data_IF_928819411491
#
_entry.id   IF_928819411491
#
_cell.length_a   1.000
_cell.length_b   1.000
_cell.length_c   1.000
_cell.angle_alpha   90.00
_cell.angle_beta   90.00
_cell.angle_gamma   90.00
#
_symmetry.space_group_name_H-M   'P 1'
#
loop_
_entity.id
_entity.type
_entity.pdbx_description
1 polymer ?
#
# COMPACT_ATOMS: atom_id res chain seq x y z
N UNK A 1 -19.18 21.01 -29.00
CA UNK A 1 -20.34 21.16 -27.46
C UNK A 1 -19.65 22.77 -27.30
N UNK A 2 -21.20 23.35 -26.94
CA UNK A 2 -21.33 24.79 -27.43
C UNK A 2 -20.74 25.32 -26.09
N UNK A 3 -19.86 26.18 -25.29
CA UNK A 3 -19.77 26.92 -24.06
C UNK A 3 -20.69 27.61 -23.51
N UNK A 4 -21.61 28.45 -24.34
CA UNK A 4 -22.47 29.63 -23.70
C UNK A 4 -23.40 28.51 -22.77
N UNK A 5 -23.32 27.18 -22.91
CA UNK A 5 -24.85 27.13 -21.99
C UNK A 5 -24.28 26.49 -20.50
N UNK A 6 -23.18 26.52 -19.95
CA UNK A 6 -22.50 26.34 -19.14
C UNK A 6 -22.23 27.58 -18.43
N UNK A 7 -21.98 28.59 -19.14
CA UNK A 7 -22.50 30.04 -18.11
C UNK A 7 -23.39 30.43 -17.54
N UNK A 8 -24.52 30.02 -18.41
CA UNK A 8 -26.03 30.73 -18.09
C UNK A 8 -26.61 29.94 -16.73
N UNK A 9 -26.03 28.45 -16.67
CA UNK A 9 -26.37 27.93 -15.72
C UNK A 9 -25.70 28.05 -14.05
N UNK A 10 -24.54 28.61 -14.49
CA UNK A 10 -23.80 29.12 -13.06
C UNK A 10 -24.21 30.37 -12.65
N UNK A 11 -24.89 31.25 -13.33
CA UNK A 11 -25.01 31.89 -13.25
C UNK A 11 -26.61 31.99 -12.38
N UNK A 12 -27.79 31.69 -12.81
CA UNK A 12 -28.40 31.26 -12.30
C UNK A 12 -28.53 30.85 -10.59
N UNK A 13 -27.54 29.51 -10.33
CA UNK A 13 -27.24 29.43 -9.06
C UNK A 13 -26.69 30.21 -8.02
N UNK A 14 -26.04 31.19 -8.75
CA UNK A 14 -25.36 32.14 -7.82
C UNK A 14 -26.57 33.61 -7.07
N UNK A 15 -27.65 33.34 -7.97
CA UNK A 15 -28.50 33.99 -7.65
C UNK A 15 -29.16 33.26 -6.68
N UNK A 16 -30.00 32.20 -6.34
CA UNK A 16 -30.64 31.35 -5.39
C UNK A 16 -29.63 31.37 -3.56
N UNK A 17 -28.70 31.32 -3.93
CA UNK A 17 -27.55 31.56 -2.85
C UNK A 17 -27.37 32.59 -2.06
N UNK A 18 -28.14 33.77 -2.44
CA UNK A 18 -28.71 35.29 -2.02
C UNK A 18 -29.69 35.77 -1.02
N UNK A 19 -30.81 34.80 -0.97
CA UNK A 19 -31.59 34.49 -0.06
C UNK A 19 -31.59 34.61 1.50
N UNK A 20 -31.68 35.21 2.39
CA UNK A 20 -31.75 34.60 3.41
C UNK A 20 -33.05 33.95 4.43
N UNK A 21 -33.11 32.74 5.09
CA UNK A 21 -34.01 32.17 5.35
C UNK A 21 -34.15 32.19 6.89
N UNK A 22 -35.67 32.57 7.31
CA UNK A 22 -36.04 32.76 8.79
C UNK A 22 -36.55 31.29 9.29
N UNK A 23 -36.48 31.54 10.56
CA UNK A 23 -36.22 30.53 11.95
C UNK A 23 -37.84 30.95 12.39
N UNK A 24 -38.54 29.92 12.68
CA UNK A 24 -39.38 29.92 13.32
C UNK A 24 -39.39 28.77 14.58
N UNK A 25 -39.68 29.11 15.70
CA UNK A 25 -39.42 28.05 17.04
C UNK A 25 -40.39 27.90 17.53
N UNK A 26 -41.44 26.83 17.79
CA UNK A 26 -42.25 26.88 18.69
C UNK A 26 -42.46 25.03 19.39
N UNK A 27 -42.95 25.16 20.68
CA UNK A 27 -42.88 23.98 21.79
C UNK A 27 -43.98 23.77 21.94
N UNK A 28 -43.88 22.04 22.81
CA UNK A 28 -44.91 21.86 23.81
C UNK A 28 -45.53 20.47 24.07
N UNK A 29 -45.23 19.64 25.52
CA UNK A 29 -46.53 19.03 26.13
C UNK A 29 -47.45 18.12 25.67
N UNK A 30 -47.95 17.38 26.71
CA UNK A 30 -47.66 16.44 27.73
C UNK A 30 -48.77 14.86 27.46
N UNK A 31 -48.68 14.84 28.55
CA UNK A 31 -50.16 13.16 29.28
C UNK A 31 -50.72 12.05 28.57
N UNK A 32 -51.38 11.21 29.21
CA UNK A 32 -51.41 10.46 30.31
C UNK A 32 -52.99 9.33 30.25
N UNK A 33 -52.47 7.90 31.11
CA UNK A 33 -53.74 7.26 31.18
C UNK A 33 -54.65 7.11 30.70
N UNK A 34 -55.20 5.94 31.23
CA UNK A 34 -55.83 4.93 32.52
C UNK A 34 -55.96 3.56 32.19
N UNK A 35 -56.24 2.87 33.40
CA UNK A 35 -56.60 1.61 34.24
C UNK A 35 -57.82 0.46 33.94
N UNK A 36 -58.02 -0.82 33.69
CA UNK A 36 -58.78 -1.36 34.84
C UNK A 36 -59.50 -2.85 34.16
N UNK A 37 -58.75 -3.97 35.22
CA UNK A 37 -60.31 -4.92 35.45
C UNK A 37 -61.55 -5.20 34.66
N UNK A 38 -62.18 -6.43 34.92
CA UNK A 38 -61.76 -7.76 35.82
C UNK A 38 -63.17 -9.13 35.08
N UNK A 39 -62.34 -10.35 35.12
CA UNK A 39 -63.70 -10.95 35.31
C UNK A 39 -62.81 -12.67 35.16
N UNK A 40 -63.49 -13.75 36.33
CA UNK A 40 -62.41 -15.17 36.11
C UNK A 40 -63.44 -15.94 36.28
N UNK A 41 -63.36 -17.48 35.66
CA UNK A 41 -64.36 -18.81 35.84
C UNK A 41 -63.15 -19.77 35.00
N UNK A 42 -61.90 -20.39 35.63
CA UNK A 42 -62.07 -22.21 36.51
C UNK A 42 -62.23 -22.72 35.16
N UNK A 43 -61.51 -23.99 34.58
CA UNK A 43 -60.91 -25.15 35.17
C UNK A 43 -59.87 -25.87 33.99
N UNK A 44 -58.77 -25.65 34.59
CA UNK A 44 -57.69 -27.23 34.66
C UNK A 44 -57.22 -27.79 33.15
N UNK A 45 -56.13 -28.33 32.98
CA UNK A 45 -54.86 -28.17 33.04
C UNK A 45 -53.83 -28.07 31.86
N UNK A 46 -53.26 -27.63 32.43
CA UNK A 46 -51.38 -27.46 31.78
C UNK A 46 -50.52 -26.79 32.37
N UNK A 47 -49.53 -27.22 33.12
CA UNK A 47 -48.37 -26.32 33.54
C UNK A 47 -47.44 -26.02 32.85
N UNK A 48 -47.28 -25.33 31.67
CA UNK A 48 -45.77 -24.82 31.58
C UNK A 48 -45.33 -23.21 32.52
N UNK A 49 -44.06 -23.05 32.63
CA UNK A 49 -43.47 -22.30 33.61
C UNK A 49 -44.39 -20.41 33.59
N UNK A 50 -44.27 -20.08 34.29
CA UNK A 50 -44.38 -18.88 34.77
C UNK A 50 -44.00 -17.35 33.20
N UNK A 51 -44.76 -17.31 32.19
CA UNK A 51 -45.34 -16.37 31.38
C UNK A 51 -43.58 -15.37 31.78
N UNK A 52 -42.79 -15.30 30.71
CA UNK A 52 -41.94 -14.09 30.76
C UNK A 52 -42.78 -13.11 30.86
N UNK A 53 -42.94 -12.11 31.51
CA UNK A 53 -43.14 -10.57 31.59
C UNK A 53 -42.52 -10.59 29.63
N UNK A 54 -43.41 -10.66 28.87
CA UNK A 54 -43.27 -9.53 27.54
C UNK A 54 -43.03 -8.17 28.12
N UNK A 55 -43.75 -7.51 29.02
CA UNK A 55 -43.89 -6.15 29.00
C UNK A 55 -42.56 -5.37 29.35
N UNK A 56 -41.28 -5.92 29.42
CA UNK A 56 -39.94 -5.54 29.43
C UNK A 56 -39.25 -5.22 28.65
N UNK A 57 -39.84 -6.00 27.35
CA UNK A 57 -39.16 -5.11 25.96
C UNK A 57 -39.02 -4.50 25.41
N UNK A 58 -38.59 -3.68 25.35
CA UNK A 58 -38.63 -2.08 24.73
C UNK A 58 -39.06 -2.09 23.95
N UNK A 59 -40.35 -1.76 22.79
CA UNK A 59 -40.71 -1.80 21.06
C UNK A 59 -39.73 -1.18 20.74
N UNK A 60 -38.62 -2.24 20.22
CA UNK A 60 -37.15 -1.78 19.33
C UNK A 60 -38.15 -1.56 18.13
N UNK A 61 -37.88 -0.02 17.44
CA UNK A 61 -38.10 -0.03 16.56
C UNK A 61 -38.61 -0.93 15.13
N UNK A 62 -39.22 -0.92 13.88
CA UNK A 62 -39.31 -2.04 12.70
C UNK A 62 -38.90 -1.60 11.93
N UNK A 63 -37.90 -1.45 11.36
CA UNK A 63 -37.14 -0.93 10.41
C UNK A 63 -36.74 -2.70 9.64
N UNK A 64 -36.95 -2.88 8.14
CA UNK A 64 -36.25 -4.29 7.94
C UNK A 64 -34.70 -4.20 7.68
N UNK A 65 -34.35 -5.67 8.59
CA UNK A 65 -33.05 -5.64 8.76
C UNK A 65 -32.51 -6.16 7.48
N UNK A 66 -31.06 -5.36 7.01
CA UNK A 66 -30.81 -5.71 5.68
C UNK A 66 -29.52 -6.41 5.90
N UNK A 67 -28.49 -7.82 5.81
CA UNK A 67 -27.97 -8.10 6.12
C UNK A 67 -26.35 -6.90 5.62
N UNK A 68 -25.29 -7.00 6.15
CA UNK A 68 -24.21 -6.56 5.80
C UNK A 68 -24.17 -7.39 4.42
N UNK A 69 -23.53 -7.02 3.23
CA UNK A 69 -23.17 -7.50 1.67
C UNK A 69 -21.37 -8.05 2.75
N UNK A 70 -21.54 -9.29 2.12
CA UNK A 70 -20.02 -10.01 2.04
C UNK A 70 -19.12 -9.20 1.33
N UNK A 71 -19.49 -8.81 0.62
CA UNK A 71 -18.78 -8.07 -0.62
C UNK A 71 -18.44 -7.12 -0.71
N UNK A 72 -18.89 -6.32 1.04
CA UNK A 72 -19.04 -4.91 1.09
C UNK A 72 -17.40 -5.03 1.16
N UNK A 73 -16.67 -4.06 0.64
CA UNK A 73 -15.49 -3.62 0.96
C UNK A 73 -14.99 -2.50 1.69
N UNK A 74 -14.10 -2.59 2.69
CA UNK A 74 -13.63 -1.98 3.62
C UNK A 74 -14.34 -0.62 3.86
N UNK A 75 -14.89 -0.24 5.27
CA UNK A 75 -15.61 1.01 5.59
C UNK A 75 -14.85 1.39 6.88
N UNK A 76 -14.94 2.84 7.66
CA UNK A 76 -14.93 3.00 8.56
C UNK A 76 -15.98 4.24 8.98
N UNK A 77 -16.87 3.93 10.68
CA UNK A 77 -17.54 4.98 10.85
C UNK A 77 -17.89 4.83 12.22
N UNK A 78 -18.50 6.92 12.23
CA UNK A 78 -18.15 6.54 14.17
C UNK A 78 -20.06 6.38 14.51
N UNK A 79 -20.43 5.39 15.26
CA UNK A 79 -21.34 4.97 15.81
C UNK A 79 -21.12 4.97 17.63
N UNK A 80 -22.49 5.14 17.94
CA UNK A 80 -22.37 5.29 19.53
C UNK A 80 -23.52 4.11 19.86
N UNK A 81 -22.72 2.95 21.31
CA UNK A 81 -23.46 2.16 21.11
C UNK A 81 -24.91 2.32 22.27
N UNK A 82 -25.83 1.91 21.69
CA UNK A 82 -27.04 2.19 22.51
C UNK A 82 -27.11 1.42 24.03
N UNK A 83 -27.54 2.87 24.53
CA UNK A 83 -27.29 2.73 26.49
C UNK A 83 -26.41 3.89 26.84
N UNK A 84 -25.71 4.10 25.82
CA UNK A 84 -24.16 4.60 26.28
C UNK A 84 -24.62 6.10 26.69
N UNK A 85 -23.38 7.23 27.53
CA UNK A 85 -23.47 7.80 27.89
C UNK A 85 -23.48 8.42 26.66
N UNK A 86 -23.78 10.60 26.59
CA UNK A 86 -23.68 10.99 25.98
C UNK A 86 -21.88 11.58 25.84
N UNK A 87 -21.72 11.87 24.78
CA UNK A 87 -20.09 11.37 24.03
C UNK A 87 -19.36 10.44 23.47
N UNK A 88 -20.30 9.11 24.11
CA UNK A 88 -19.38 8.29 23.90
C UNK A 88 -19.50 7.94 22.24
N UNK A 89 -18.60 7.26 21.63
CA UNK A 89 -17.95 7.38 20.09
C UNK A 89 -16.90 6.42 20.37
N UNK A 90 -17.43 5.25 19.08
CA UNK A 90 -16.96 4.21 18.78
C UNK A 90 -16.53 4.08 17.29
N UNK A 91 -15.15 4.32 17.10
CA UNK A 91 -15.12 3.86 15.28
C UNK A 91 -15.45 1.94 15.18
N UNK A 92 -16.25 2.48 14.17
CA UNK A 92 -16.52 0.91 13.54
C UNK A 92 -15.81 0.65 12.59
N UNK A 93 -15.14 -0.20 12.27
CA UNK A 93 -14.14 -0.63 11.03
C UNK A 93 -14.50 -2.10 10.81
N UNK A 94 -14.54 -2.06 9.37
CA UNK A 94 -15.36 -3.34 8.83
C UNK A 94 -14.45 -4.22 7.78
N UNK A 95 -13.98 -4.80 7.50
CA UNK A 95 -13.50 -5.68 6.08
C UNK A 95 -13.62 -6.75 6.73
N UNK A 96 -14.48 -7.80 5.48
CA UNK A 96 -14.78 -8.79 5.88
C UNK A 96 -13.93 -9.99 6.12
N UNK A 97 -13.53 -11.01 6.68
CA UNK A 97 -14.66 -11.16 7.78
C UNK A 97 -14.32 -10.52 9.15
N UNK A 98 -13.51 -9.32 8.91
CA UNK A 98 -13.04 -8.70 10.20
C UNK A 98 -13.95 -7.28 10.67
N UNK A 99 -14.15 -7.41 12.09
CA UNK A 99 -14.98 -6.42 12.33
C UNK A 99 -14.54 -5.67 13.90
N UNK A 100 -13.97 -4.51 13.95
CA UNK A 100 -13.85 -4.23 14.91
C UNK A 100 -14.87 -2.58 15.81
N UNK A 101 -14.40 -2.21 16.67
CA UNK A 101 -14.84 -1.38 17.05
C UNK A 101 -13.50 -0.87 18.38
N UNK A 102 -13.23 0.48 17.88
CA UNK A 102 -12.43 1.23 19.13
C UNK A 102 -13.28 2.46 19.31
N UNK A 103 -12.84 2.27 20.91
CA UNK A 103 -13.38 3.61 21.73
C UNK A 103 -12.15 4.26 21.82
N UNK A 104 -12.27 5.76 21.61
CA UNK A 104 -11.67 6.69 21.39
C UNK A 104 -11.30 7.21 22.86
N UNK A 105 -12.28 7.47 23.46
CA UNK A 105 -11.61 7.82 25.03
C UNK A 105 -10.72 6.83 25.93
N UNK A 106 -11.06 5.22 25.81
CA UNK A 106 -10.43 4.50 26.60
C UNK A 106 -8.81 3.92 25.93
N UNK A 107 -8.78 4.33 25.03
CA UNK A 107 -7.98 4.07 23.62
C UNK A 107 -7.29 2.19 23.04
N UNK A 108 -9.24 1.52 23.78
CA UNK A 108 -9.02 0.42 23.78
C UNK A 108 -9.92 -0.38 22.29
N UNK A 109 -9.40 -1.35 21.64
CA UNK A 109 -10.30 -2.03 20.69
C UNK A 109 -10.34 -2.99 21.22
N UNK A 110 -11.75 -3.10 20.94
CA UNK A 110 -13.05 -4.47 20.91
C UNK A 110 -12.98 -5.43 19.27
N UNK A 111 -12.11 -6.54 19.09
CA UNK A 111 -12.48 -7.35 17.95
C UNK A 111 -13.46 -8.14 18.03
N UNK A 112 -14.46 -8.06 17.49
CA UNK A 112 -15.57 -8.80 17.35
C UNK A 112 -15.26 -10.16 16.12
N UNK A 113 -16.04 -11.42 17.17
CA UNK A 113 -15.50 -12.73 16.78
C UNK A 113 -16.21 -12.79 15.02
N UNK A 114 -15.52 -13.11 14.24
CA UNK A 114 -15.61 -13.63 13.32
C UNK A 114 -17.11 -14.56 12.93
N UNK A 115 -17.52 -15.29 13.96
CA UNK A 115 -19.06 -15.78 13.85
C UNK A 115 -19.89 -14.62 13.98
N UNK A 116 -19.78 -13.66 13.93
CA UNK A 116 -20.91 -12.06 14.47
C UNK A 116 -21.38 -11.86 13.47
N UNK A 117 -22.68 -12.14 13.07
CA UNK A 117 -23.81 -11.42 12.19
C UNK A 117 -23.34 -10.07 11.99
N UNK A 118 -23.71 -9.26 10.81
CA UNK A 118 -23.65 -7.88 11.23
C UNK A 118 -24.79 -7.33 10.06
N UNK A 119 -25.96 -6.42 10.51
CA UNK A 119 -27.09 -5.80 9.81
C UNK A 119 -27.18 -4.37 9.89
N UNK A 120 -27.99 -4.00 9.03
CA UNK A 120 -28.02 -2.94 9.04
C UNK A 120 -29.77 -2.49 9.07
N UNK A 121 -30.09 -1.73 10.40
CA UNK A 121 -31.55 -1.25 10.71
C UNK A 121 -31.42 -0.12 10.52
N UNK A 122 -32.05 0.69 9.63
CA UNK A 122 -31.96 1.68 9.48
C UNK A 122 -30.85 2.88 9.89
N UNK A 123 -30.87 3.38 11.10
CA UNK A 123 -29.42 4.46 11.20
C UNK A 123 -28.85 3.61 12.44
N UNK A 124 -29.02 2.27 12.24
CA UNK A 124 -28.41 1.59 13.47
C UNK A 124 -27.38 0.28 12.79
N UNK A 125 -26.49 0.00 13.08
CA UNK A 125 -25.40 -1.39 12.53
C UNK A 125 -25.71 -2.20 14.11
N UNK A 126 -26.14 -3.30 13.79
CA UNK A 126 -26.73 -4.68 14.65
C UNK A 126 -25.48 -5.29 14.22
N UNK A 127 -25.05 -5.82 15.59
CA UNK A 127 -23.73 -6.78 15.67
C UNK A 127 -24.73 -7.83 16.32
N UNK A 128 -24.94 -8.83 15.73
CA UNK A 128 -25.60 -10.10 16.55
C UNK A 128 -24.24 -11.61 16.27
N UNK A 129 -24.58 -11.52 17.93
CA UNK A 129 -23.62 -12.59 18.66
C UNK A 129 -24.15 -13.54 19.33
N UNK A 130 -24.88 -14.89 18.75
CA UNK A 130 -25.16 -15.98 19.72
C UNK A 130 -26.67 -15.78 20.00
N UNK A 131 -27.37 -15.18 18.95
CA UNK A 131 -28.72 -14.17 19.92
C UNK A 131 -28.57 -13.06 19.93
N UNK A 132 -27.92 -12.02 20.47
CA UNK A 132 -27.59 -11.14 21.47
C UNK A 132 -27.00 -10.20 20.17
N UNK A 133 -28.09 -9.07 20.29
CA UNK A 133 -27.98 -7.96 19.39
C UNK A 133 -27.52 -6.95 20.01
N UNK A 134 -26.29 -6.17 19.79
CA UNK A 134 -25.64 -5.21 20.03
C UNK A 134 -26.10 -3.75 18.98
N UNK A 135 -26.51 -2.94 19.70
CA UNK A 135 -27.04 -2.11 18.29
C UNK A 135 -26.05 -0.74 18.87
N UNK A 136 -25.53 -0.19 17.48
CA UNK A 136 -25.18 1.02 17.19
C UNK A 136 -25.63 1.97 16.53
N UNK A 137 -25.79 3.15 17.13
CA UNK A 137 -25.97 4.14 16.34
C UNK A 137 -25.70 5.31 15.91
N UNK A 138 -25.84 5.31 13.89
CA UNK A 138 -24.94 5.88 13.57
C UNK A 138 -25.83 7.68 13.36
N UNK A 139 -24.75 8.82 13.56
CA UNK A 139 -25.36 9.81 13.30
C UNK A 139 -25.53 10.68 11.80
N UNK A 140 -24.75 9.90 10.72
CA UNK A 140 -25.54 9.91 9.26
C UNK A 140 -27.26 9.00 8.81
N UNK A 141 -27.50 9.44 7.95
CA UNK A 141 -28.86 8.54 7.25
C UNK A 141 -27.72 7.12 6.71
N UNK A 142 -28.97 5.93 6.43
CA UNK A 142 -28.48 4.73 6.29
C UNK A 142 -28.80 4.91 4.52
N UNK A 143 -28.46 5.65 3.63
CA UNK A 143 -28.90 5.51 2.39
C UNK A 143 -26.98 6.00 1.61
N UNK A 144 -26.50 7.27 2.13
CA UNK A 144 -24.78 7.43 2.37
C UNK A 144 -24.39 5.73 2.19
N UNK A 145 -24.60 5.35 3.20
CA UNK A 145 -23.75 3.68 3.31
C UNK A 145 -24.36 2.25 2.09
N UNK A 146 -25.29 2.92 2.51
CA UNK A 146 -26.09 1.72 1.35
C UNK A 146 -25.11 1.78 -0.42
N UNK A 147 -25.12 3.64 -0.26
CA UNK A 147 -24.49 3.57 -1.71
C UNK A 147 -22.89 3.46 -1.49
N UNK A 148 -22.48 3.72 -0.41
CA UNK A 148 -21.12 3.06 -0.35
C UNK A 148 -20.65 1.34 -0.38
N UNK A 149 -21.34 0.91 0.28
CA UNK A 149 -21.55 -0.48 0.24
C UNK A 149 -21.68 -1.09 -1.55
N UNK A 150 -22.56 -0.11 -2.36
CA UNK A 150 -22.90 -0.82 -3.44
C UNK A 150 -21.65 -0.45 -4.46
N UNK A 151 -21.46 1.16 -4.11
CA UNK A 151 -20.46 2.09 -5.86
C UNK A 151 -19.48 2.12 -5.17
N UNK A 152 -18.87 1.39 -4.44
CA UNK A 152 -17.33 1.73 -4.27
C UNK A 152 -16.47 0.89 -5.31
N UNK A 153 -15.93 1.71 -6.28
CA UNK A 153 -14.61 1.98 -6.80
C UNK A 153 -13.13 1.19 -5.80
N UNK A 154 -12.18 0.50 -6.03
CA UNK A 154 -11.36 -0.36 -4.80
C UNK A 154 -10.07 1.16 -4.73
N UNK A 155 -9.78 2.14 -5.07
CA UNK A 155 -8.88 2.83 -5.23
C UNK A 155 -8.54 3.95 -4.43
N UNK A 156 -9.95 4.79 -4.56
CA UNK A 156 -9.71 5.94 -3.78
C UNK A 156 -10.38 6.25 -2.28
N UNK A 157 -11.25 4.85 -1.84
CA UNK A 157 -11.21 4.79 -0.20
C UNK A 157 -9.78 4.39 0.32
N UNK A 158 -9.23 3.86 -0.10
CA UNK A 158 -7.39 3.72 0.76
C UNK A 158 -6.73 4.77 0.81
N UNK A 159 -7.16 5.88 -0.31
CA UNK A 159 -6.47 7.14 -0.22
C UNK A 159 -6.73 7.87 0.83
N UNK A 160 -8.72 8.45 0.93
CA UNK A 160 -8.70 8.51 1.70
C UNK A 160 -8.57 8.54 3.27
N UNK A 161 -8.18 6.50 3.67
CA UNK A 161 -7.47 6.23 4.55
C UNK A 161 -6.04 6.80 4.97
N UNK A 162 -5.64 6.91 3.98
CA UNK A 162 -3.85 7.63 4.17
C UNK A 162 -3.94 9.09 4.42
N UNK A 163 -5.01 10.00 3.86
CA UNK A 163 -5.31 10.81 3.97
C UNK A 163 -5.62 11.39 5.62
N UNK A 164 -6.64 10.46 5.79
CA UNK A 164 -6.81 10.88 6.80
C UNK A 164 -6.51 10.89 8.06
N UNK A 165 -4.62 10.16 8.28
CA UNK A 165 -4.02 9.52 9.04
C UNK A 165 -2.69 10.76 9.27
N UNK A 166 -3.25 11.71 7.77
CA UNK A 166 -1.53 12.88 7.42
C UNK A 166 -2.49 14.16 8.06
N UNK A 167 -4.03 14.19 8.50
CA UNK A 167 -4.99 15.16 9.04
C UNK A 167 -4.61 14.92 10.30
N UNK A 168 -4.04 13.94 11.17
CA UNK A 168 -3.90 14.19 12.55
C UNK A 168 -4.91 13.15 13.08
N UNK A 169 -4.02 11.63 12.88
CA UNK A 169 -4.32 10.40 14.38
C UNK A 169 -5.56 9.99 14.76
N UNK A 170 -6.31 8.80 14.87
CA UNK A 170 -5.59 7.28 14.41
C UNK A 170 -6.57 6.44 14.54
N UNK A 171 -6.77 5.35 13.82
CA UNK A 171 -6.31 3.94 14.91
C UNK A 171 -5.52 2.69 14.96
N UNK A 172 -5.23 1.78 15.39
CA UNK A 172 -4.76 1.77 17.03
C UNK A 172 -3.67 1.05 16.70
N UNK A 173 -2.44 1.80 16.82
CA UNK A 173 -2.27 0.84 15.30
C UNK A 173 -0.91 -0.56 15.52
N UNK A 174 -0.18 -0.96 16.44
CA UNK A 174 0.58 -1.98 16.71
C UNK A 174 0.19 -3.37 15.95
N UNK A 175 -0.40 -4.36 16.41
CA UNK A 175 -0.75 -5.20 16.12
C UNK A 175 -1.94 -5.71 15.07
N UNK A 176 -2.73 -5.06 15.24
CA UNK A 176 -4.15 -5.11 14.36
C UNK A 176 -3.84 -4.45 13.49
N UNK A 177 -3.37 -3.19 13.29
CA UNK A 177 -3.32 -2.75 12.22
C UNK A 177 -1.82 -3.04 11.27
N UNK A 178 -0.86 -3.06 11.76
CA UNK A 178 -0.09 -4.54 11.20
C UNK A 178 -0.77 -5.24 10.09
N UNK A 179 -1.52 -5.67 10.27
CA UNK A 179 -2.50 -7.13 9.63
C UNK A 179 -3.16 -6.40 8.41
N UNK A 180 -4.11 -5.20 9.27
CA UNK A 180 -4.85 -4.42 8.54
C UNK A 180 -3.60 -3.06 7.88
N UNK A 181 -2.73 -2.48 7.98
CA UNK A 181 -1.68 -2.02 6.80
C UNK A 181 -1.06 -2.51 5.91
N UNK A 182 -0.33 -4.04 6.42
CA UNK A 182 -0.17 -5.05 5.05
C UNK A 182 -1.02 -4.91 4.26
N UNK A 183 -2.77 -5.23 4.33
CA UNK A 183 -3.00 -5.32 3.70
C UNK A 183 -3.61 -3.88 2.97
N UNK A 184 -3.88 -2.85 3.51
CA UNK A 184 -4.16 -1.27 3.02
C UNK A 184 -3.21 -0.47 2.36
N UNK A 185 -2.44 -0.57 2.97
CA UNK A 185 -0.98 0.24 2.44
C UNK A 185 0.27 -0.13 1.99
N UNK A 186 0.69 -1.29 2.34
CA UNK A 186 1.85 -2.31 1.92
C UNK A 186 0.91 -2.63 0.64
N UNK A 187 1.04 -1.85 -0.33
CA UNK A 187 0.26 -2.38 -1.90
C UNK A 187 1.48 -1.62 -2.64
N UNK A 188 1.53 -2.78 -3.63
CA UNK A 188 2.18 -2.62 -5.03
C UNK A 188 2.21 -0.67 -5.52
N UNK A 189 0.84 -0.15 -5.44
CA UNK A 189 0.86 0.56 -5.97
C UNK A 189 1.07 1.78 -4.72
N UNK A 190 1.05 1.67 -3.57
CA UNK A 190 1.71 2.60 -2.82
C UNK A 190 3.35 2.72 -3.17
N UNK A 191 4.26 1.57 -2.80
CA UNK A 191 6.05 1.75 -3.80
C UNK A 191 5.73 2.27 -5.33
N UNK A 192 4.62 2.30 -5.85
CA UNK A 192 4.82 2.78 -7.18
C UNK A 192 4.84 4.52 -7.29
N UNK A 193 3.57 4.89 -6.43
CA UNK A 193 3.67 6.06 -6.30
C UNK A 193 4.71 6.57 -5.43
N UNK A 194 5.44 6.19 -4.21
CA UNK A 194 6.54 6.88 -3.70
C UNK A 194 8.00 6.36 -4.67
N UNK A 195 8.00 5.69 -4.86
CA UNK A 195 8.92 6.04 -6.81
C UNK A 195 8.83 7.57 -7.19
N UNK A 196 8.00 8.01 -7.65
CA UNK A 196 7.67 9.47 -7.99
C UNK A 196 8.25 10.22 -7.60
N UNK A 197 8.68 9.90 -5.80
CA UNK A 197 9.09 10.84 -4.84
C UNK A 197 10.65 11.78 -6.14
N UNK A 198 11.17 13.42 -5.70
CA UNK A 198 12.20 13.70 -5.83
C UNK A 198 13.49 12.70 -5.73
N UNK A 199 14.35 12.31 -6.64
CA UNK A 199 15.24 11.66 -5.98
C UNK A 199 16.92 12.02 -4.61
N UNK A 200 16.10 13.59 -4.66
CA UNK A 200 16.87 14.01 -3.55
C UNK A 200 16.56 13.72 -2.26
N UNK A 201 15.78 13.05 -1.84
CA UNK A 201 14.50 12.36 -0.93
C UNK A 201 14.99 10.92 -0.48
N UNK A 202 15.80 10.49 -1.34
CA UNK A 202 16.19 8.93 -0.87
C UNK A 202 17.49 9.40 -0.78
N UNK A 203 18.69 9.26 0.24
CA UNK A 203 19.53 8.80 0.51
C UNK A 203 19.82 7.21 0.28
N UNK A 204 20.72 6.80 0.70
CA UNK A 204 21.40 4.91 1.08
C UNK A 204 20.60 4.67 1.96
N UNK A 205 20.61 5.17 3.26
CA UNK A 205 19.51 4.41 4.15
C UNK A 205 17.75 4.30 3.73
N UNK A 206 17.55 5.51 3.19
CA UNK A 206 16.26 5.46 2.64
C UNK A 206 15.89 4.61 1.48
N UNK A 207 16.86 4.66 0.47
CA UNK A 207 16.67 3.84 -0.51
C UNK A 207 16.92 2.21 -0.03
N UNK A 208 17.72 1.72 0.70
CA UNK A 208 17.64 0.36 1.75
C UNK A 208 16.52 -0.17 2.17
N UNK A 209 15.86 0.96 2.78
CA UNK A 209 14.16 0.61 3.47
C UNK A 209 13.56 1.00 2.36
N UNK A 210 13.08 1.52 1.51
CA UNK A 210 12.62 1.29 0.70
C UNK A 210 12.51 -0.44 -0.42
N UNK A 211 13.84 -0.94 -0.56
CA UNK A 211 14.27 -1.95 -1.64
C UNK A 211 14.00 -3.61 -0.53
N UNK A 212 13.91 -3.16 0.58
CA UNK A 212 13.42 -4.16 1.58
C UNK A 212 11.95 -4.46 2.05
N UNK A 213 10.86 -2.96 2.04
CA UNK A 213 9.87 -2.63 1.89
C UNK A 213 9.49 -3.30 1.10
N UNK A 214 9.71 -3.53 -0.66
CA UNK A 214 8.85 -3.74 -1.14
C UNK A 214 9.21 -5.09 -2.32
N UNK A 215 9.94 -6.12 -0.76
CA UNK A 215 10.40 -7.06 -1.62
C UNK A 215 9.25 -8.09 -1.95
N UNK A 216 7.98 -8.11 -1.19
CA UNK A 216 6.84 -8.70 -1.89
C UNK A 216 6.14 -8.68 -2.95
N UNK A 217 6.95 -7.61 -3.39
CA UNK A 217 5.98 -6.78 -4.71
C UNK A 217 7.50 -6.43 -5.79
N UNK A 218 8.83 -7.15 -5.62
CA UNK A 218 10.12 -6.79 -6.24
C UNK A 218 9.21 -6.60 -7.82
N UNK A 219 9.43 -8.02 -8.11
CA UNK A 219 8.40 -8.67 -9.66
C UNK A 219 8.00 -7.73 -10.02
N UNK A 220 6.55 -7.05 -9.70
CA UNK A 220 6.02 -6.17 -10.71
C UNK A 220 6.19 -4.72 -10.30
N UNK A 221 6.68 -4.72 -9.39
CA UNK A 221 7.49 -3.09 -9.24
C UNK A 221 8.74 -2.45 -10.51
N UNK A 222 9.24 -3.78 -10.35
CA UNK A 222 10.72 -3.57 -11.24
C UNK A 222 10.01 -3.33 -12.64
N UNK A 223 8.87 -4.15 -13.20
CA UNK A 223 8.08 -4.41 -14.50
C UNK A 223 7.72 -2.87 -14.23
N UNK A 224 7.27 -2.60 -13.21
CA UNK A 224 6.85 -0.58 -13.22
C UNK A 224 7.67 0.23 -13.58
N UNK A 225 8.98 0.12 -12.69
CA UNK A 225 10.30 1.11 -12.87
C UNK A 225 10.58 1.18 -14.17
N UNK A 226 10.60 -0.30 -14.40
CA UNK A 226 11.05 -0.56 -15.93
C UNK A 226 10.45 0.07 -17.08
N UNK A 227 9.16 -0.26 -16.66
CA UNK A 227 8.46 0.49 -17.90
C UNK A 227 8.62 2.32 -18.35
N UNK A 228 8.34 2.39 -17.17
CA UNK A 228 8.52 4.36 -17.25
C UNK A 228 9.96 4.82 -17.83
N UNK A 229 11.27 4.01 -17.22
CA UNK A 229 12.49 4.58 -17.94
C UNK A 229 12.98 3.56 -19.31
N UNK A 230 12.37 2.47 -19.32
CA UNK A 230 13.68 1.71 -20.50
C UNK A 230 12.53 1.81 -21.71
N UNK A 231 11.12 2.63 -22.13
CA UNK A 231 10.95 2.98 -23.39
C UNK A 231 11.35 4.04 -23.14
N UNK A 232 11.76 4.65 -22.94
CA UNK A 232 12.03 6.61 -23.23
C UNK A 232 13.73 6.37 -23.70
N UNK A 233 14.40 5.35 -23.39
CA UNK A 233 15.49 4.87 -23.70
C UNK A 233 16.16 5.12 -25.67
N UNK A 234 16.85 5.60 -25.60
CA UNK A 234 17.60 5.76 -27.49
C UNK A 234 17.80 4.32 -27.30
N UNK A 235 17.38 3.93 -28.92
CA UNK A 235 18.02 2.60 -29.47
C UNK A 235 19.48 2.45 -28.96
N UNK A 236 20.43 3.67 -29.57
CA UNK A 236 21.60 3.58 -29.78
C UNK A 236 22.45 3.70 -28.31
N UNK A 237 21.52 3.76 -27.05
CA UNK A 237 21.95 4.44 -25.97
C UNK A 237 22.97 2.75 -25.37
N UNK A 238 24.19 2.86 -25.33
CA UNK A 238 24.79 1.74 -24.45
C UNK A 238 25.13 2.00 -23.08
N UNK A 239 24.65 3.01 -22.80
CA UNK A 239 25.02 3.37 -21.32
C UNK A 239 23.69 3.57 -20.14
N UNK A 240 23.74 2.94 -19.08
CA UNK A 240 22.34 3.27 -17.79
C UNK A 240 22.43 4.21 -17.41
N UNK A 241 20.83 5.39 -17.47
CA UNK A 241 21.17 6.54 -16.80
C UNK A 241 20.91 6.08 -15.44
N UNK A 242 22.36 7.09 -14.67
CA UNK A 242 22.42 6.99 -13.53
C UNK A 242 22.04 8.03 -12.78
N UNK A 243 21.45 9.05 -13.30
CA UNK A 243 19.97 10.11 -12.87
C UNK A 243 18.75 9.75 -12.58
N UNK A 244 18.58 8.24 -12.19
CA UNK A 244 17.12 7.75 -11.95
C UNK A 244 16.97 7.10 -10.73
N UNK A 245 15.88 6.91 -10.13
CA UNK A 245 15.54 6.12 -9.25
C UNK A 245 15.63 4.77 -9.28
N UNK A 246 15.28 4.24 -10.69
CA UNK A 246 15.46 2.83 -10.96
C UNK A 246 17.07 2.83 -11.21
N UNK A 247 18.06 3.02 -11.53
CA UNK A 247 19.32 3.19 -11.17
C UNK A 247 19.70 3.09 -9.36
N UNK A 248 19.15 4.38 -8.56
CA UNK A 248 19.96 4.40 -7.14
C UNK A 248 19.23 2.87 -6.75
N UNK A 249 18.14 2.12 -7.21
CA UNK A 249 17.40 0.85 -6.12
C UNK A 249 17.91 -0.51 -6.24
N UNK A 250 19.02 -0.42 -8.08
CA UNK A 250 19.80 -1.80 -8.74
C UNK A 250 20.97 -1.34 -7.81
N UNK A 251 21.64 0.12 -7.70
CA UNK A 251 23.00 0.10 -6.88
C UNK A 251 22.90 -0.08 -5.48
N UNK A 252 21.80 -0.07 -4.61
CA UNK A 252 21.55 -0.51 -3.55
C UNK A 252 21.21 -1.67 -3.46
N UNK A 253 21.10 -2.70 -4.59
CA UNK A 253 20.59 -4.11 -4.31
C UNK A 253 22.46 -4.60 -4.53
N UNK A 254 22.80 -4.24 -5.42
CA UNK A 254 24.49 -4.24 -4.87
C UNK A 254 25.10 -4.16 -3.77
N UNK A 255 24.64 -2.92 -3.16
CA UNK A 255 25.39 -2.56 -1.74
C UNK A 255 25.05 -3.56 -0.90
N UNK A 256 23.56 -4.25 -1.03
CA UNK A 256 23.60 -5.18 0.09
C UNK A 256 23.81 -6.55 -0.47
N UNK A 257 24.63 -6.95 -1.50
CA UNK A 257 25.19 -8.33 -1.96
C UNK A 257 26.50 -8.38 -1.20
N UNK A 258 26.80 -9.23 -0.06
CA UNK A 258 27.76 -9.59 0.46
C UNK A 258 28.73 -10.16 -0.56
N UNK A 259 28.10 -11.22 -1.22
CA UNK A 259 28.67 -12.13 -2.33
C UNK A 259 29.96 -10.95 -3.51
N UNK A 260 28.86 -9.72 -3.57
CA UNK A 260 29.39 -9.01 -4.79
C UNK A 260 30.41 -8.42 -4.21
N UNK A 261 29.91 -7.69 -2.53
CA UNK A 261 30.93 -6.99 -2.05
C UNK A 261 32.42 -7.25 -1.72
N UNK A 262 32.51 -8.82 -1.52
CA UNK A 262 33.92 -9.47 -1.70
C UNK A 262 34.06 -9.52 -2.75
N UNK A 263 33.75 -10.20 -3.90
CA UNK A 263 34.36 -9.96 -5.16
C UNK A 263 34.92 -8.45 -5.57
N UNK A 264 33.84 -7.71 -5.14
CA UNK A 264 35.06 -6.27 -5.91
C UNK A 264 35.97 -6.16 -4.92
N UNK A 265 35.93 -6.45 -3.70
CA UNK A 265 37.04 -6.05 -2.68
C UNK A 265 38.26 -6.72 -3.56
N UNK A 266 37.95 -8.05 -4.28
CA UNK A 266 39.10 -8.54 -4.66
C UNK A 266 39.51 -8.70 -5.64
N UNK A 267 38.95 -8.02 -6.81
CA UNK A 267 38.96 -7.08 -7.93
C UNK A 267 40.09 -6.28 -7.70
N UNK A 268 39.40 -5.32 -6.49
CA UNK A 268 40.51 -3.72 -5.90
C UNK A 268 42.10 -4.37 -5.86
N UNK A 269 42.56 -5.67 -5.39
CA UNK A 269 43.33 -6.12 -5.31
C UNK A 269 44.37 -6.21 -6.79
N UNK A 270 43.98 -6.32 -7.81
CA UNK A 270 44.34 -6.77 -9.02
C UNK A 270 44.90 -5.08 -9.48
N UNK A 271 46.44 -5.83 -10.11
CA UNK A 271 46.79 -4.58 -10.75
C UNK A 271 46.28 -3.80 -11.86
N UNK A 272 45.22 -5.08 -12.41
CA UNK A 272 44.32 -4.34 -14.08
C UNK A 272 43.44 -4.40 -13.39
N UNK A 273 42.57 -3.82 -13.02
CA UNK A 273 40.86 -3.75 -12.57
C UNK A 273 40.30 -5.06 -13.59
N UNK A 274 40.79 -3.97 -14.68
CA UNK A 274 39.38 -4.62 -15.83
C UNK A 274 39.64 -6.30 -15.93
N UNK A 275 40.78 -6.48 -16.07
CA UNK A 275 40.89 -8.09 -16.38
C UNK A 275 40.50 -8.76 -14.92
N UNK A 276 40.77 -7.89 -13.77
CA UNK A 276 40.52 -8.93 -12.19
C UNK A 276 39.02 -9.23 -12.44
N UNK A 277 38.29 -7.95 -13.07
CA UNK A 277 36.34 -7.91 -12.99
C UNK A 277 36.29 -8.99 -13.68
N UNK A 278 36.49 -8.99 -14.73
CA UNK A 278 35.90 -10.00 -15.95
C UNK A 278 36.53 -11.56 -15.15
N UNK A 279 37.35 -11.49 -15.19
CA UNK A 279 38.38 -13.08 -14.40
C UNK A 279 37.46 -13.58 -13.12
N UNK A 280 37.28 -12.50 -11.84
CA UNK A 280 36.01 -13.24 -10.70
C UNK A 280 34.72 -13.28 -11.57
N UNK A 281 34.48 -12.06 -12.47
CA UNK A 281 32.83 -12.52 -12.87
C UNK A 281 32.37 -13.94 -13.73
N UNK A 282 33.42 -14.07 -14.65
CA UNK A 282 33.50 -15.48 -15.40
C UNK A 282 33.58 -16.73 -14.23
N UNK A 283 34.65 -16.76 -13.26
CA UNK A 283 34.84 -18.30 -12.23
C UNK A 283 33.99 -18.30 -10.90
N UNK A 284 33.47 -16.57 -10.36
CA UNK A 284 32.99 -16.83 -9.36
C UNK A 284 31.59 -16.17 -9.59
N UNK A 285 30.52 -17.20 -9.56
CA UNK A 285 29.49 -16.84 -9.73
C UNK A 285 28.86 -15.66 -8.66
N UNK A 286 28.97 -14.46 -9.12
CA UNK A 286 29.27 -13.27 -7.73
C UNK A 286 28.10 -12.82 -7.15
N UNK A 287 26.90 -13.16 -7.41
CA UNK A 287 26.02 -12.43 -6.61
C UNK A 287 25.25 -13.53 -6.01
N UNK A 288 24.36 -13.07 -5.21
CA UNK A 288 23.16 -13.58 -4.35
C UNK A 288 21.75 -13.88 -5.07
N UNK A 289 20.66 -15.07 -4.61
CA UNK A 289 19.57 -14.92 -5.84
C UNK A 289 18.85 -13.24 -5.98
N UNK A 290 18.97 -12.64 -5.06
CA UNK A 290 18.25 -11.20 -5.11
C UNK A 290 18.77 -10.67 -6.25
N UNK A 291 20.07 -10.20 -6.30
CA UNK A 291 21.11 -9.72 -7.55
C UNK A 291 20.23 -10.27 -8.56
N UNK A 292 20.54 -11.42 -8.83
CA UNK A 292 20.51 -12.27 -10.02
C UNK A 292 19.07 -12.32 -10.38
N UNK A 293 18.04 -12.24 -9.12
CA UNK A 293 16.40 -11.71 -10.10
C UNK A 293 16.14 -10.46 -10.48
N UNK A 294 17.08 -9.36 -9.84
CA UNK A 294 17.13 -8.10 -10.28
C UNK A 294 17.62 -7.56 -11.40
N UNK A 295 19.26 -8.87 -11.77
CA UNK A 295 19.41 -8.37 -13.55
C UNK A 295 18.48 -9.48 -14.26
N UNK A 296 17.83 -10.54 -13.49
CA UNK A 296 17.04 -11.18 -15.03
C UNK A 296 15.67 -10.55 -15.14
N UNK A 297 15.13 -9.66 -13.91
CA UNK A 297 14.17 -8.94 -14.70
C UNK A 297 14.55 -7.61 -15.11
N UNK A 298 15.89 -6.79 -15.13
CA UNK A 298 16.39 -5.62 -15.80
C UNK A 298 16.55 -5.97 -17.14
N UNK A 299 17.05 -7.38 -17.56
CA UNK A 299 17.52 -8.51 -18.82
C UNK A 299 15.89 -8.53 -19.28
N UNK A 300 14.92 -8.73 -19.02
CA UNK A 300 13.84 -9.16 -19.60
C UNK A 300 12.76 -8.55 -20.11
N UNK A 301 12.83 -7.11 -19.25
CA UNK A 301 11.94 -5.94 -19.34
C UNK A 301 12.82 -5.26 -20.38
N UNK A 302 13.93 -4.69 -20.53
CA UNK A 302 14.91 -4.34 -21.83
C UNK A 302 14.53 -5.47 -23.08
N UNK A 303 14.45 -6.56 -22.85
CA UNK A 303 14.35 -7.52 -24.43
C UNK A 303 12.79 -7.16 -24.39
N UNK A 304 12.35 -7.12 -24.21
CA UNK A 304 10.79 -6.83 -24.11
C UNK A 304 10.57 -5.98 -24.94
N UNK A 305 11.42 -4.72 -24.54
CA UNK A 305 10.60 -3.44 -25.34
C UNK A 305 12.27 -3.51 -26.64
N UNK A 306 13.30 -3.95 -26.59
CA UNK A 306 14.25 -3.88 -27.60
C UNK A 306 14.43 -5.29 -28.42
N UNK A 307 13.43 -6.40 -28.83
CA UNK A 307 13.71 -7.24 -29.21
C UNK A 307 14.53 -7.49 -30.26
N UNK A 308 15.25 -8.66 -30.43
CA UNK A 308 16.51 -9.06 -31.09
C UNK A 308 17.63 -8.10 -31.04
N UNK A 309 18.20 -7.26 -30.18
CA UNK A 309 19.28 -6.31 -29.98
C UNK A 309 19.49 -6.80 -28.78
N UNK A 310 21.09 -6.36 -28.85
CA UNK A 310 22.41 -6.86 -27.67
C UNK A 310 22.42 -5.72 -26.46
N UNK A 311 21.03 -4.71 -26.62
CA UNK A 311 20.94 -3.72 -25.92
C UNK A 311 20.23 -4.11 -24.21
N UNK A 312 19.55 -5.50 -24.27
CA UNK A 312 19.46 -5.83 -22.54
C UNK A 312 20.94 -6.19 -21.97
N UNK A 313 22.01 -6.83 -22.94
CA UNK A 313 23.23 -7.33 -22.07
C UNK A 313 24.07 -6.02 -22.32
N UNK A 314 23.87 -5.27 -23.21
CA UNK A 314 24.45 -3.84 -22.71
C UNK A 314 24.33 -3.03 -21.41
N UNK A 315 23.49 -2.58 -21.22
CA UNK A 315 22.65 -2.26 -20.01
C UNK A 315 22.61 -2.67 -18.91
N UNK A 316 22.72 -4.04 -18.79
CA UNK A 316 22.29 -4.81 -16.97
C UNK A 316 24.15 -5.18 -16.78
N UNK A 317 24.99 -4.81 -18.05
CA UNK A 317 26.45 -4.76 -17.54
C UNK A 317 26.73 -3.22 -17.31
N UNK A 318 26.50 -2.14 -17.60
CA UNK A 318 26.55 -1.23 -17.44
C UNK A 318 25.89 -0.41 -16.21
N UNK A 319 24.75 -1.39 -15.92
CA UNK A 319 24.20 -1.07 -14.35
C UNK A 319 25.30 -1.64 -13.85
N UNK A 320 25.85 -2.62 -13.74
CA UNK A 320 26.78 -3.70 -13.17
C UNK A 320 27.97 -2.94 -12.77
N UNK A 321 29.13 -1.86 -14.21
CA UNK A 321 29.69 -1.40 -13.88
C UNK A 321 29.96 -0.36 -13.01
N UNK A 322 28.93 0.43 -13.42
CA UNK A 322 28.05 1.67 -12.31
C UNK A 322 28.18 1.27 -10.95
N UNK A 323 27.33 0.69 -10.53
CA UNK A 323 27.33 -0.03 -9.23
C UNK A 323 28.74 -0.27 -8.44
N UNK A 324 29.53 -0.78 -9.26
CA UNK A 324 31.03 -0.94 -9.17
C UNK A 324 31.84 0.37 -8.47
N UNK A 325 31.60 1.18 -9.49
CA UNK A 325 31.84 2.52 -9.35
C UNK A 325 31.10 3.00 -7.96
N UNK A 326 30.36 3.46 -8.33
CA UNK A 326 29.28 4.03 -6.48
C UNK A 326 30.13 3.13 -5.64
N UNK A 327 30.35 2.31 -4.95
CA UNK A 327 30.78 1.44 -4.22
C UNK A 327 32.35 2.11 -3.76
N UNK A 328 33.23 1.95 -4.81
CA UNK A 328 34.85 2.47 -4.88
C UNK A 328 34.57 3.79 -4.60
N UNK A 329 33.71 4.57 -5.33
CA UNK A 329 33.71 6.25 -5.05
C UNK A 329 33.74 6.96 -3.49
N UNK A 330 33.00 5.96 -2.91
CA UNK A 330 32.81 5.93 -1.01
C UNK A 330 33.41 5.20 -0.64
N UNK A 331 34.65 4.45 -1.04
CA UNK A 331 35.62 3.33 -0.42
C UNK A 331 36.93 4.16 -0.43
N UNK A 332 37.92 5.05 0.34
CA UNK A 332 38.82 5.30 0.11
C UNK A 332 40.19 4.91 -0.67
N UNK A 333 39.88 3.56 -0.48
CA UNK A 333 41.04 2.38 -1.00
C UNK A 333 40.83 2.17 -1.97
N UNK A 334 39.82 2.25 -2.92
CA UNK A 334 39.91 1.98 -4.25
C UNK A 334 39.20 3.14 -5.21
N UNK A 335 38.86 3.98 -4.53
CA UNK A 335 38.56 5.48 -5.36
C UNK A 335 39.45 5.86 -6.07
N UNK A 336 40.75 5.83 -6.43
CA UNK A 336 41.40 5.58 -7.75
C UNK A 336 41.24 4.65 -8.96
N UNK A 337 40.58 3.83 -7.83
CA UNK A 337 40.63 2.89 -9.13
C UNK A 337 38.95 3.06 -9.70
N UNK A 338 38.19 3.73 -9.25
CA UNK A 338 36.94 3.75 -9.73
C UNK A 338 37.18 4.44 -11.57
N UNK A 339 38.11 5.22 -11.71
CA UNK A 339 38.40 5.60 -13.46
C UNK A 339 38.30 4.40 -14.28
N UNK A 340 39.54 3.43 -13.41
CA UNK A 340 39.59 2.49 -14.54
C UNK A 340 38.78 1.43 -14.97
N UNK A 341 37.55 1.13 -14.25
CA UNK A 341 36.87 0.10 -13.85
C UNK A 341 35.83 1.13 -14.80
N UNK A 342 35.70 1.96 -15.16
CA UNK A 342 34.32 2.53 -15.78
C UNK A 342 34.76 2.99 -17.32
N UNK A 343 36.26 2.02 -17.61
CA UNK A 343 36.44 2.42 -18.98
C UNK A 343 35.87 0.93 -19.46
N UNK A 344 35.56 0.15 -18.31
CA UNK A 344 34.58 -1.06 -19.37
C UNK A 344 33.15 -0.38 -19.82
N UNK A 345 32.64 0.45 -19.16
CA UNK A 345 31.19 0.78 -19.69
C UNK A 345 30.89 1.63 -21.05
N UNK A 346 29.85 0.81 -21.47
CA UNK A 346 29.30 0.72 -22.76
C UNK A 346 30.21 -0.79 -23.74
N UNK A 347 30.49 -1.41 -22.81
CA UNK A 347 30.70 -2.91 -23.46
C UNK A 347 32.37 -2.74 -23.59
N UNK A 348 33.20 -2.21 -23.39
CA UNK A 348 34.02 -1.70 -23.83
C UNK A 348 35.63 -2.81 -23.46
N UNK A 349 35.96 -3.47 -24.02
CA UNK A 349 37.14 -4.78 -24.13
C UNK A 349 37.79 -4.20 -23.50
N UNK A 350 38.65 -3.00 -23.55
CA UNK A 350 40.03 -2.53 -22.97
C UNK A 350 41.18 -3.24 -22.34
N UNK A 351 42.18 -3.79 -22.76
CA UNK A 351 43.04 -4.42 -22.32
C UNK A 351 42.66 -6.09 -21.59
N UNK A 352 41.19 -6.12 -21.66
CA UNK A 352 41.23 -7.72 -21.31
C UNK A 352 41.71 -8.48 -22.79
N UNK A 353 42.08 -10.16 -22.31
CA UNK A 353 42.04 -11.14 -23.17
C UNK A 353 41.34 -11.71 -23.94
N UNK A 354 41.14 -11.65 -25.18
CA UNK A 354 40.03 -12.26 -26.26
C UNK A 354 39.12 -12.79 -25.27
N UNK A 355 39.92 -14.30 -25.24
CA UNK A 355 39.47 -15.48 -24.53
C UNK A 355 38.64 -15.20 -23.21
N UNK A 356 39.36 -14.43 -22.49
CA UNK A 356 39.10 -13.71 -21.12
C UNK A 356 37.38 -13.50 -21.50
N UNK A 357 37.74 -12.34 -22.37
CA UNK A 357 36.38 -11.46 -22.19
C UNK A 357 34.89 -12.05 -22.87
N UNK A 358 35.55 -13.23 -23.77
CA UNK A 358 34.60 -14.04 -24.51
C UNK A 358 34.06 -14.67 -23.29
N UNK A 359 34.34 -15.46 -22.37
CA UNK A 359 34.11 -16.56 -20.93
C UNK A 359 32.93 -14.89 -20.51
N UNK A 360 33.95 -13.82 -19.93
CA UNK A 360 33.01 -12.94 -19.36
C UNK A 360 31.87 -12.25 -20.33
N UNK A 361 31.23 -12.16 -21.53
CA UNK A 361 30.46 -11.74 -21.58
C UNK A 361 29.38 -12.95 -21.88
N UNK A 362 29.86 -14.11 -21.91
CA UNK A 362 29.08 -15.78 -21.68
C UNK A 362 28.12 -15.87 -20.45
N UNK A 363 28.55 -14.73 -19.31
CA UNK A 363 28.47 -14.84 -17.89
C UNK A 363 26.97 -14.29 -18.10
N UNK A 364 26.51 -13.15 -19.17
CA UNK A 364 25.47 -12.78 -18.97
C UNK A 364 24.32 -13.27 -19.54
N UNK A 365 24.70 -14.20 -20.32
CA UNK A 365 24.04 -15.08 -20.49
C UNK A 365 22.91 -15.77 -19.49
N UNK A 366 23.41 -15.68 -18.54
CA UNK A 366 23.01 -16.48 -16.93
C UNK A 366 21.57 -15.82 -16.40
N UNK A 367 21.55 -14.53 -17.32
CA UNK A 367 20.84 -13.72 -16.42
C UNK A 367 19.31 -13.67 -17.45
N UNK A 368 19.29 -14.78 -18.72
CA UNK A 368 18.56 -14.46 -19.56
C UNK A 368 17.24 -15.80 -18.33
N UNK A 369 17.80 -16.59 -17.70
CA UNK A 369 17.41 -17.46 -17.44
C UNK A 369 16.83 -17.04 -15.81
N UNK A 370 15.54 -17.30 -15.38
CA UNK A 370 15.30 -17.10 -13.95
C UNK A 370 16.14 -17.84 -12.93
N UNK A 371 16.71 -17.32 -11.73
CA UNK A 371 17.33 -18.06 -10.84
C UNK A 371 16.50 -19.08 -9.91
N UNK A 372 16.79 -19.91 -10.14
CA UNK A 372 15.80 -21.46 -9.63
C UNK A 372 15.70 -21.33 -7.57
N UNK A 373 16.73 -20.49 -6.83
CA UNK A 373 16.93 -20.38 -5.92
C UNK A 373 16.10 -19.15 -5.33
N UNK A 374 15.93 -18.71 -5.98
CA UNK A 374 15.29 -17.02 -5.82
C UNK A 374 13.41 -17.40 -5.31
N UNK A 375 13.52 -17.15 -4.12
CA UNK A 375 11.86 -17.59 -3.63
C UNK A 375 11.27 -16.13 -3.05
N UNK A 376 10.19 -15.76 -3.79
CA UNK A 376 9.70 -14.07 -3.49
C UNK A 376 8.91 -14.71 -1.87
N UNK A 377 9.62 -13.82 -1.43
CA UNK A 377 9.46 -13.50 0.23
C UNK A 377 7.86 -13.54 0.40
N UNK A 378 6.98 -14.01 0.83
CA UNK A 378 6.00 -14.45 1.30
C UNK A 378 5.52 -13.13 2.38
N UNK A 379 3.85 -12.63 1.74
CA UNK A 379 3.75 -11.21 2.44
C UNK A 379 4.09 -11.13 3.91
N UNK A 380 4.49 -12.28 4.53
CA UNK A 380 4.43 -12.35 5.77
C UNK A 380 6.32 -12.14 6.76
N UNK A 381 7.17 -11.82 5.88
CA UNK A 381 8.66 -11.46 6.17
C UNK A 381 9.26 -10.43 6.64
N UNK A 382 8.37 -9.37 5.95
CA UNK A 382 9.26 -7.93 5.60
C UNK A 382 9.10 -7.17 7.36
N UNK A 383 10.25 -6.89 7.86
CA UNK A 383 9.69 -6.39 9.13
C UNK A 383 8.88 -4.74 8.98
N UNK A 384 7.86 -4.47 9.77
CA UNK A 384 7.20 -3.38 9.88
C UNK A 384 7.80 -2.19 9.83
N UNK A 385 9.23 -2.21 10.36
CA UNK A 385 10.09 -1.58 10.64
C UNK A 385 10.60 -0.08 9.36
N UNK A 386 10.78 -1.94 8.28
CA UNK A 386 11.23 -0.49 7.20
C UNK A 386 9.73 -0.28 6.58
N UNK A 387 8.87 -0.77 6.16
CA UNK A 387 7.61 0.23 5.93
C UNK A 387 7.14 1.38 6.98
N UNK A 388 7.51 1.38 7.78
CA UNK A 388 7.04 2.43 8.64
C UNK A 388 7.52 3.62 8.46
N UNK A 389 9.09 3.88 8.55
CA UNK A 389 10.30 4.28 7.68
C UNK A 389 10.02 4.85 6.41
N UNK A 390 9.29 4.11 5.54
CA UNK A 390 8.88 4.95 4.19
C UNK A 390 7.77 5.81 4.48
N UNK A 391 6.85 5.23 4.91
CA UNK A 391 5.83 5.92 5.49
C UNK A 391 6.04 7.22 5.57
N UNK A 392 7.30 7.13 6.76
CA UNK A 392 7.48 8.26 8.08
C UNK A 392 8.30 9.63 6.61
N UNK A 393 8.54 9.20 5.52
CA UNK A 393 9.21 9.58 4.90
C UNK A 393 8.42 10.58 3.72
N UNK A 394 7.14 9.52 3.46
CA UNK A 394 6.01 9.95 2.37
C UNK A 394 5.41 11.06 3.43
N UNK A 395 5.09 11.23 4.53
CA UNK A 395 4.37 11.92 5.69
C UNK A 395 5.24 13.33 5.97
N UNK A 396 6.51 13.04 6.31
CA UNK A 396 7.39 14.36 5.85
C UNK A 396 7.41 14.89 4.72
N UNK A 397 7.26 14.62 3.39
CA UNK A 397 6.40 15.04 1.77
C UNK A 397 5.59 14.82 2.04
N UNK A 398 4.42 15.49 2.40
CA UNK A 398 3.27 15.13 2.31
C UNK A 398 2.12 15.49 1.11
N UNK A 399 2.78 17.35 1.14
CA UNK A 399 2.02 17.47 -0.01
C UNK A 399 2.61 17.46 -1.33
N UNK A 400 4.15 16.55 -1.40
CA UNK A 400 4.64 16.14 -3.07
C UNK A 400 3.89 14.84 -3.36
N UNK A 401 3.36 14.32 -2.38
CA UNK A 401 2.77 13.00 -2.22
C UNK A 401 1.49 12.76 -2.43
N UNK A 402 0.99 14.28 -2.18
CA UNK A 402 -0.64 14.26 -2.30
C UNK A 402 -0.77 14.90 -3.64
N UNK A 403 0.32 15.37 -4.52
CA UNK A 403 0.64 15.98 -6.12
C UNK A 403 0.87 14.47 -7.04
N UNK A 404 1.15 13.95 -6.00
CA UNK A 404 1.68 12.88 -6.77
C UNK A 404 0.67 11.36 -7.19
N UNK A 405 -0.06 11.35 -6.24
CA UNK A 405 -1.36 10.92 -6.30
C UNK A 405 -2.12 11.63 -7.04
N UNK A 406 -2.63 13.14 -7.17
CA UNK A 406 -3.33 13.64 -8.02
C UNK A 406 -2.78 13.33 -9.64
N UNK A 407 -1.84 13.38 -9.78
CA UNK A 407 -0.80 13.39 -11.09
C UNK A 407 -1.34 11.87 -12.00
N UNK A 408 -1.59 10.78 -10.82
CA UNK A 408 -1.25 9.41 -11.43
C UNK A 408 -2.52 8.79 -10.42
N UNK A 409 -3.42 9.16 -10.80
CA UNK A 409 -4.57 8.16 -10.11
C UNK A 409 -5.47 7.12 -10.86
N UNK A 410 -4.57 6.90 -12.15
CA UNK A 410 -4.42 5.43 -13.31
C UNK A 410 -3.67 4.78 -12.68
N UNK A 411 -2.56 4.85 -11.90
CA UNK A 411 -1.05 3.96 -11.50
C UNK A 411 -2.00 3.44 -10.17
#
# INVERSE_FOLDING_TARGET
>A
MNLNGRLNKFNAYKQELQKPMKIAIGNANEQEKSNSNNFKEQQTAYKPEPDIDTSCVPKRFWRTRTPMNPECKFFFVLAKPEGSPKGTRFYFLYDDPYCSLFDFNKREIEIITTNSQLFFEGRYIVLRNNNVDRLFSLKVEEEPFHDAIENTDSDIIKQFYILSKICNGYPNTDNMTVAFYNRTINTLRFFKLVSFLPLHLFDDEKTEWYLRGCDPFLVDLFDFLCVGFIKTIDKNTQKFPTDTFIFKFIAMTFQNDDTFKSIISQVGKFKMVQEGFAFKMSTTNPYNDRTKMVLHLLYLNISKAFPNTDLPTHLVFSAIVNSVQAIWQVDPTYMHKAGDIMELDGFKRRRIPLDLWNDYIATFDKFKIQPSGYILPTHSTVTFDYFSEILKLTMDHKDKMLKIIDTYKDI
#
